data_IF_241639673078
#
_entry.id   IF_241639673078
#
_cell.length_a   1.000
_cell.length_b   1.000
_cell.length_c   1.000
_cell.angle_alpha   90.00
_cell.angle_beta   90.00
_cell.angle_gamma   90.00
#
_symmetry.space_group_name_H-M   'P 1'
#
loop_
_entity.id
_entity.type
_entity.pdbx_description
1 polymer ?
2 non-polymer ?
3 non-polymer ?
4 non-polymer ?
5 water ?
#
# COMPACT_ATOMS: atom_id res chain seq x y z
CA UNK A 19 14.61 0.37 6.11
C UNK A 19 14.44 1.05 4.75
N UNK A 20 13.20 1.37 4.42
CA UNK A 20 12.88 2.09 3.19
C UNK A 20 12.63 3.57 3.50
N UNK A 21 12.55 4.38 2.45
CA UNK A 21 12.19 5.78 2.58
C UNK A 21 10.98 6.03 1.69
N UNK A 22 9.83 6.22 2.32
CA UNK A 22 8.59 6.38 1.59
C UNK A 22 8.29 7.85 1.35
N UNK A 23 7.58 8.10 0.27
CA UNK A 23 7.30 9.45 -0.18
C UNK A 23 5.91 9.42 -0.79
N UNK A 24 5.15 10.50 -0.67
CA UNK A 24 3.83 10.52 -1.32
C UNK A 24 3.95 10.15 -2.79
N UNK A 25 3.10 9.22 -3.23
CA UNK A 25 3.10 8.74 -4.59
C UNK A 25 3.75 7.38 -4.76
N UNK A 26 4.53 6.94 -3.79
CA UNK A 26 5.01 5.57 -3.78
C UNK A 26 3.85 4.59 -3.71
N UNK A 27 3.90 3.58 -4.56
CA UNK A 27 2.96 2.46 -4.55
C UNK A 27 3.53 1.34 -3.69
N UNK A 28 2.71 0.79 -2.80
CA UNK A 28 3.19 -0.10 -1.75
C UNK A 28 2.15 -1.17 -1.49
N UNK A 29 2.62 -2.33 -1.04
CA UNK A 29 1.76 -3.27 -0.34
C UNK A 29 1.77 -2.90 1.13
N UNK A 30 0.60 -2.99 1.76
CA UNK A 30 0.41 -2.59 3.14
C UNK A 30 -0.37 -3.67 3.87
N UNK A 31 0.06 -4.00 5.08
CA UNK A 31 -0.59 -5.03 5.88
C UNK A 31 -1.24 -4.39 7.11
N UNK A 32 -2.56 -4.52 7.21
CA UNK A 32 -3.35 -4.12 8.37
C UNK A 32 -3.87 -5.38 9.05
N UNK A 33 -3.91 -5.37 10.38
CA UNK A 33 -4.57 -6.47 11.09
C UNK A 33 -5.96 -6.68 10.51
N UNK A 34 -6.27 -7.94 10.19
CA UNK A 34 -7.57 -8.30 9.66
C UNK A 34 -7.75 -8.14 8.16
N UNK A 35 -6.69 -7.84 7.41
CA UNK A 35 -6.80 -7.60 5.98
C UNK A 35 -5.65 -8.26 5.25
N UNK A 36 -5.88 -8.73 4.02
CA UNK A 36 -4.76 -9.18 3.20
C UNK A 36 -3.82 -8.02 2.93
N UNK A 37 -2.64 -8.33 2.43
CA UNK A 37 -1.81 -7.29 1.88
C UNK A 37 -2.59 -6.51 0.82
N UNK A 38 -2.54 -5.18 0.91
CA UNK A 38 -3.34 -4.28 0.08
C UNK A 38 -2.45 -3.38 -0.76
N UNK A 39 -2.61 -3.36 -2.08
CA UNK A 39 -1.94 -2.33 -2.89
C UNK A 39 -2.42 -0.94 -2.48
N UNK A 40 -1.47 -0.07 -2.16
CA UNK A 40 -1.80 1.25 -1.64
C UNK A 40 -0.92 2.31 -2.27
N UNK A 41 -1.37 3.55 -2.14
CA UNK A 41 -0.62 4.74 -2.50
C UNK A 41 -0.30 5.53 -1.23
N UNK A 42 0.99 5.75 -0.96
CA UNK A 42 1.39 6.66 0.12
C UNK A 42 0.77 8.02 -0.12
N UNK A 43 0.13 8.59 0.90
CA UNK A 43 -0.70 9.77 0.70
C UNK A 43 -0.42 10.84 1.75
N UNK A 44 -0.29 12.08 1.29
CA UNK A 44 -0.19 13.19 2.23
C UNK A 44 -1.60 13.59 2.64
N UNK A 45 -1.95 13.31 3.88
CA UNK A 45 -3.16 13.85 4.48
C UNK A 45 -3.02 15.37 4.55
N UNK A 46 -3.96 16.14 3.99
CA UNK A 46 -3.73 17.58 3.84
C UNK A 46 -3.69 18.36 5.14
N UNK A 47 -4.07 17.78 6.29
CA UNK A 47 -3.93 18.46 7.58
C UNK A 47 -3.00 17.75 8.54
N UNK A 48 -2.99 16.43 8.55
CA UNK A 48 -2.20 15.69 9.52
C UNK A 48 -0.91 15.10 8.93
N UNK A 49 -0.67 15.30 7.63
CA UNK A 49 0.60 14.96 7.02
C UNK A 49 0.70 13.52 6.52
N UNK A 50 1.94 13.12 6.27
CA UNK A 50 2.24 11.79 5.73
C UNK A 50 2.58 10.79 6.83
N UNK A 51 3.25 11.22 7.88
CA UNK A 51 3.72 10.31 8.91
C UNK A 51 3.16 10.68 10.26
N UNK A 52 3.00 9.66 11.09
CA UNK A 52 2.87 9.83 12.53
C UNK A 52 4.20 9.45 13.11
N UNK A 53 4.88 10.41 13.73
CA UNK A 53 6.21 10.22 14.30
C UNK A 53 6.17 10.69 15.76
N UNK A 54 5.51 9.90 16.61
CA UNK A 54 5.42 10.18 18.04
C UNK A 54 6.61 9.59 18.78
N UNK A 55 6.99 10.24 19.88
CA UNK A 55 8.19 9.88 20.62
C UNK A 55 8.04 8.50 21.24
N UNK A 56 8.97 7.59 20.91
CA UNK A 56 8.95 6.23 21.40
C UNK A 56 8.20 5.22 20.55
N UNK A 57 7.26 5.66 19.71
CA UNK A 57 6.39 4.77 18.95
C UNK A 57 6.99 4.45 17.57
N UNK A 58 6.44 3.43 16.92
CA UNK A 58 6.84 3.16 15.54
C UNK A 58 6.15 4.12 14.58
N UNK A 59 6.87 4.46 13.50
CA UNK A 59 6.31 5.33 12.47
C UNK A 59 5.12 4.68 11.76
N UNK A 60 4.08 5.47 11.54
CA UNK A 60 2.98 5.07 10.68
C UNK A 60 2.94 5.97 9.45
N UNK A 61 2.46 5.41 8.34
CA UNK A 61 2.38 6.11 7.07
C UNK A 61 0.92 6.24 6.69
N UNK A 62 0.54 7.41 6.19
CA UNK A 62 -0.80 7.61 5.65
C UNK A 62 -0.83 7.06 4.22
N UNK A 63 -1.71 6.08 3.97
CA UNK A 63 -1.83 5.42 2.67
C UNK A 63 -3.26 5.54 2.16
N UNK A 64 -3.38 5.53 0.83
CA UNK A 64 -4.64 5.44 0.10
C UNK A 64 -4.72 4.06 -0.53
N UNK A 65 -5.75 3.29 -0.16
CA UNK A 65 -5.93 1.97 -0.76
C UNK A 65 -6.52 2.10 -2.15
N UNK A 66 -6.09 1.24 -3.07
CA UNK A 66 -6.67 1.19 -4.41
C UNK A 66 -8.00 0.44 -4.45
N UNK A 67 -8.88 0.67 -3.48
CA UNK A 67 -10.19 0.05 -3.45
C UNK A 67 -11.08 0.75 -4.47
N UNK A 68 -12.37 0.37 -4.51
CA UNK A 68 -13.29 0.95 -5.50
C UNK A 68 -13.36 2.46 -5.37
N UNK A 69 -13.21 2.98 -4.17
CA UNK A 69 -13.07 4.41 -3.94
C UNK A 69 -11.84 4.60 -3.07
N UNK A 70 -11.25 5.84 -3.03
CA UNK A 70 -9.98 6.02 -2.30
C UNK A 70 -10.11 5.97 -0.79
N UNK A 71 -10.07 4.78 -0.19
CA UNK A 71 -9.97 4.67 1.27
C UNK A 71 -8.60 5.15 1.75
N UNK A 72 -8.59 5.87 2.88
CA UNK A 72 -7.36 6.27 3.54
C UNK A 72 -7.31 5.76 4.97
N UNK A 73 -6.10 5.42 5.40
CA UNK A 73 -5.84 5.00 6.77
C UNK A 73 -4.36 5.10 7.05
N UNK A 74 -3.98 4.72 8.26
CA UNK A 74 -2.58 4.74 8.66
C UNK A 74 -2.09 3.32 8.88
N UNK A 75 -0.86 3.07 8.44
CA UNK A 75 -0.29 1.74 8.47
C UNK A 75 1.13 1.83 9.03
N UNK A 76 1.48 0.85 9.85
CA UNK A 76 2.84 0.74 10.35
C UNK A 76 3.85 0.70 9.20
N UNK A 77 4.83 1.60 9.26
CA UNK A 77 5.82 1.71 8.19
C UNK A 77 6.51 0.38 7.94
N UNK A 78 6.74 -0.40 9.00
CA UNK A 78 7.40 -1.69 8.84
C UNK A 78 6.46 -2.77 8.34
N UNK A 79 5.21 -2.42 8.03
CA UNK A 79 4.29 -3.30 7.33
C UNK A 79 3.96 -2.74 5.95
N UNK A 80 4.92 -2.05 5.35
CA UNK A 80 4.87 -1.62 3.96
C UNK A 80 5.99 -2.29 3.18
N UNK A 81 5.71 -2.58 1.92
CA UNK A 81 6.71 -3.11 0.99
C UNK A 81 6.42 -2.51 -0.37
N UNK A 82 7.41 -2.43 -1.25
CA UNK A 82 7.19 -1.74 -2.53
C UNK A 82 6.25 -2.52 -3.44
N UNK A 83 5.36 -1.80 -4.12
CA UNK A 83 4.49 -2.42 -5.12
C UNK A 83 5.25 -2.43 -6.43
N UNK A 84 5.37 -3.62 -7.04
CA UNK A 84 6.12 -3.80 -8.29
C UNK A 84 5.32 -4.60 -9.31
N UNK A 85 4.03 -4.30 -9.45
CA UNK A 85 3.22 -4.87 -10.52
C UNK A 85 2.57 -6.19 -10.13
N UNK A 86 1.43 -6.46 -10.76
CA UNK A 86 0.79 -7.77 -10.59
C UNK A 86 1.64 -8.91 -11.13
N UNK A 87 2.61 -8.61 -12.00
CA UNK A 87 3.41 -9.67 -12.60
C UNK A 87 4.55 -10.12 -11.70
N UNK A 88 4.87 -9.35 -10.66
CA UNK A 88 5.97 -9.67 -9.77
C UNK A 88 5.73 -11.01 -9.09
N UNK A 89 6.82 -11.74 -8.86
CA UNK A 89 6.76 -13.03 -8.20
C UNK A 89 6.03 -12.95 -6.87
N UNK A 90 6.26 -11.88 -6.10
CA UNK A 90 5.66 -11.82 -4.78
C UNK A 90 4.14 -11.70 -4.85
N UNK A 91 3.61 -11.23 -5.98
CA UNK A 91 2.18 -11.01 -6.14
C UNK A 91 1.43 -12.20 -6.71
N UNK A 92 2.13 -13.19 -7.26
CA UNK A 92 1.47 -14.34 -7.87
C UNK A 92 1.35 -15.48 -6.86
N UNK A 93 0.71 -16.58 -7.26
CA UNK A 93 0.34 -17.64 -6.33
C UNK A 93 1.56 -18.13 -5.56
N UNK A 94 1.39 -18.32 -4.25
CA UNK A 94 2.48 -18.67 -3.37
C UNK A 94 3.43 -17.54 -3.06
N UNK A 95 3.28 -16.38 -3.70
CA UNK A 95 4.10 -15.23 -3.39
C UNK A 95 3.68 -14.59 -2.08
N UNK A 96 4.54 -13.68 -1.61
CA UNK A 96 4.30 -13.02 -0.32
C UNK A 96 2.95 -12.30 -0.31
N UNK A 97 2.61 -11.63 -1.41
CA UNK A 97 1.47 -10.72 -1.44
C UNK A 97 0.23 -11.29 -2.11
N UNK A 98 0.22 -12.57 -2.47
CA UNK A 98 -0.86 -13.10 -3.28
C UNK A 98 -2.16 -13.19 -2.49
N UNK A 99 -3.26 -12.73 -3.09
CA UNK A 99 -4.59 -13.09 -2.61
C UNK A 99 -5.50 -13.36 -3.79
N UNK A 100 -6.54 -14.14 -3.53
CA UNK A 100 -7.58 -14.36 -4.51
C UNK A 100 -8.83 -13.53 -4.23
N UNK A 101 -8.80 -12.66 -3.22
CA UNK A 101 -9.98 -11.86 -2.90
C UNK A 101 -10.27 -10.89 -4.05
N UNK A 102 -11.53 -10.73 -4.43
CA UNK A 102 -11.83 -9.87 -5.60
C UNK A 102 -11.36 -8.44 -5.44
N UNK A 103 -11.49 -7.87 -4.24
CA UNK A 103 -11.05 -6.49 -4.03
C UNK A 103 -9.55 -6.34 -4.31
N UNK A 104 -8.75 -7.35 -3.95
CA UNK A 104 -7.32 -7.28 -4.21
C UNK A 104 -7.02 -7.29 -5.71
N UNK A 105 -7.70 -8.18 -6.47
CA UNK A 105 -7.49 -8.25 -7.92
C UNK A 105 -7.84 -6.94 -8.60
N UNK A 106 -8.97 -6.34 -8.20
CA UNK A 106 -9.31 -5.01 -8.71
C UNK A 106 -8.26 -3.98 -8.32
N UNK A 107 -7.73 -4.07 -7.10
CA UNK A 107 -6.75 -3.08 -6.66
C UNK A 107 -5.43 -3.23 -7.41
N UNK A 108 -5.00 -4.47 -7.64
CA UNK A 108 -3.76 -4.66 -8.38
C UNK A 108 -3.87 -4.04 -9.77
N UNK A 109 -5.05 -4.14 -10.38
CA UNK A 109 -5.26 -3.52 -11.69
C UNK A 109 -5.03 -2.02 -11.62
N UNK A 110 -5.76 -1.35 -10.71
CA UNK A 110 -5.58 0.08 -10.54
C UNK A 110 -4.13 0.41 -10.25
N UNK A 111 -3.51 -0.33 -9.32
CA UNK A 111 -2.11 -0.12 -8.99
C UNK A 111 -1.21 -0.27 -10.22
N UNK A 112 -1.44 -1.29 -11.06
CA UNK A 112 -0.63 -1.42 -12.27
C UNK A 112 -0.80 -0.20 -13.18
N UNK A 113 -2.02 0.31 -13.30
CA UNK A 113 -2.24 1.55 -14.05
C UNK A 113 -1.43 2.68 -13.45
N UNK A 114 -1.55 2.85 -12.12
CA UNK A 114 -0.81 3.91 -11.44
C UNK A 114 0.69 3.75 -11.63
N UNK A 115 1.16 2.51 -11.65
CA UNK A 115 2.58 2.24 -11.78
C UNK A 115 3.08 2.61 -13.17
N UNK A 116 2.33 2.21 -14.22
CA UNK A 116 2.65 2.48 -15.63
C UNK A 116 2.52 3.95 -16.00
N UNK A 117 2.44 4.88 -15.06
CA UNK A 117 2.48 6.30 -15.40
C UNK A 117 3.84 6.88 -14.99
N UNK A 118 4.63 6.07 -14.28
CA UNK A 118 5.96 6.46 -13.83
X LIG B 1 -7.17 -16.10 -0.89
X LIG C 1 -15.97 -1.57 -1.68
X LIG D 1 10.14 2.37 12.89
X LIG D 1 10.16 0.91 12.85
X LIG D 1 8.77 2.87 12.88
X LIG D 1 10.78 2.82 14.12
X LIG D 1 10.89 2.90 11.74
X LIG E 1 -4.61 -11.43 10.31
X LIG E 1 -5.09 -10.96 9.02
X LIG E 1 -5.68 -12.18 10.96
X LIG E 1 -3.46 -12.32 10.12
X LIG E 1 -4.24 -10.30 11.17
X LIG F 1 -9.55 11.41 7.96
X LIG F 1 -10.37 11.97 6.88
X LIG F 1 -10.37 10.54 8.80
X LIG F 1 -9.01 12.51 8.78
X LIG F 1 -8.45 10.64 7.39
X LIG G 1 2.21 -12.24 6.64
X LIG G 1 2.37 -13.21 7.72
X LIG G 1 1.43 -12.86 5.56
X LIG G 1 3.52 -11.83 6.14
X LIG G 1 1.51 -11.06 7.17
X LIG H 1 4.24 15.00 7.80
X LIG I 1 10.68 12.54 14.95
X LIG J 1 -1.89 -3.53 12.18
#
# INVERSE_FOLDING_TARGET
MHHHHHHSSGRENLYFQGSCDFSPGDLVWAKMEGYPWWPCLVYNHPFDGTFIREKGKSVRVHVQFFDDSPTRGWVSKRLLKPYTGSKSKEAQKGGHFYSAKPEILRAMQRADEALNKDKIKRLELAVCDE
UNX UNK
MG MG
SO4 S O1 O2 O3 O4
SO4 S O1 O2 O3 O4
SO4 S O1 O2 O3 O4
SO4 S O1 O2 O3 O4
UNX UNK
UNX UNK
UNX UNK
#
